data_IF_234885436249
#
_entry.id   IF_234885436249
#
_cell.length_a   1.000
_cell.length_b   1.000
_cell.length_c   1.000
_cell.angle_alpha   90.00
_cell.angle_beta   90.00
_cell.angle_gamma   90.00
#
_symmetry.space_group_name_H-M   'P 1'
#
loop_
_entity.id
_entity.type
_entity.pdbx_description
1 polymer ?
#
# COMPACT_ATOMS: atom_id res chain seq x y z
N UNK A 1 0.32 25.68 21.42
CA UNK A 1 1.75 25.84 20.77
C UNK A 1 1.82 24.22 20.75
N UNK A 2 2.76 23.89 19.60
CA UNK A 2 3.38 23.08 19.26
C UNK A 2 4.27 22.19 20.20
N UNK A 3 4.52 20.99 20.72
CA UNK A 3 5.52 20.43 21.21
C UNK A 3 6.52 20.12 20.61
N UNK A 4 7.69 19.86 20.88
CA UNK A 4 8.75 20.01 19.99
C UNK A 4 8.81 18.04 19.55
N UNK A 5 7.82 17.47 20.01
CA UNK A 5 7.52 15.85 19.64
C UNK A 5 6.44 16.38 18.06
N UNK A 6 6.01 16.77 18.23
CA UNK A 6 4.51 17.42 17.11
C UNK A 6 5.40 17.93 15.88
N UNK A 7 6.20 18.34 16.37
CA UNK A 7 7.40 19.42 15.30
C UNK A 7 8.41 18.02 14.55
N UNK A 8 9.21 17.31 15.39
CA UNK A 8 9.58 16.11 14.85
C UNK A 8 8.73 15.20 14.09
N UNK A 9 7.91 14.49 14.41
CA UNK A 9 7.02 14.16 13.61
C UNK A 9 6.67 14.49 12.21
N UNK A 10 6.25 15.90 12.21
CA UNK A 10 5.79 16.33 10.93
C UNK A 10 7.33 16.53 10.31
N UNK A 11 8.37 16.87 10.57
CA UNK A 11 9.57 16.86 9.94
C UNK A 11 9.78 15.43 9.07
N UNK A 12 9.57 14.39 9.99
CA UNK A 12 9.82 13.27 9.32
C UNK A 12 8.89 12.29 8.04
N UNK A 13 7.58 13.02 8.50
CA UNK A 13 6.54 13.09 7.51
C UNK A 13 6.85 13.35 6.40
N UNK A 14 7.31 14.93 6.29
CA UNK A 14 7.45 15.82 5.44
C UNK A 14 8.73 15.14 4.62
N UNK A 15 9.76 14.90 5.14
CA UNK A 15 10.87 14.25 4.67
C UNK A 15 10.46 13.10 4.30
N UNK A 16 10.13 12.11 4.31
CA UNK A 16 9.13 10.30 4.17
C UNK A 16 8.60 10.93 3.00
N UNK A 17 7.57 11.60 2.69
CA UNK A 17 6.76 12.16 1.77
C UNK A 17 8.07 12.69 0.82
N UNK A 18 8.72 13.49 0.79
CA UNK A 18 9.81 13.94 -0.33
C UNK A 18 10.29 13.12 -0.96
N UNK A 19 11.17 11.86 -0.55
CA UNK A 19 11.83 10.92 -0.26
C UNK A 19 10.52 9.88 -1.60
N UNK A 20 9.80 9.46 -0.72
CA UNK A 20 8.80 9.01 -1.76
C UNK A 20 8.33 9.48 -3.21
N UNK A 21 8.25 11.00 -3.09
CA UNK A 21 8.02 11.52 -4.46
C UNK A 21 9.36 11.68 -5.03
N UNK A 22 10.27 11.98 -4.72
CA UNK A 22 11.64 11.80 -5.41
C UNK A 22 12.03 10.38 -6.28
N UNK A 23 11.51 9.37 -4.91
CA UNK A 23 11.59 7.85 -5.51
C UNK A 23 11.07 7.58 -7.16
N UNK A 24 9.62 8.09 -6.86
CA UNK A 24 8.26 7.87 -7.97
C UNK A 24 9.39 8.50 -8.94
N UNK A 25 9.79 9.82 -8.95
CA UNK A 25 10.51 10.29 -10.11
C UNK A 25 11.28 10.30 -10.64
N UNK A 26 12.01 9.73 -10.02
CA UNK A 26 13.20 9.07 -10.73
C UNK A 26 13.26 7.71 -11.24
N UNK A 27 12.09 6.72 -10.58
CA UNK A 27 12.20 5.85 -11.21
C UNK A 27 11.02 6.13 -12.59
N UNK A 28 9.94 7.16 -12.55
CA UNK A 28 9.96 7.22 -14.03
C UNK A 28 10.62 7.67 -14.76
N UNK A 29 11.26 8.75 -14.61
CA UNK A 29 12.61 9.03 -15.17
C UNK A 29 13.54 8.03 -16.41
N UNK A 30 14.05 7.60 -15.39
CA UNK A 30 15.19 6.74 -15.61
C UNK A 30 14.42 5.08 -15.82
N UNK A 31 13.66 4.68 -15.83
CA UNK A 31 13.27 3.63 -16.31
C UNK A 31 11.90 3.23 -16.75
N UNK A 32 10.89 4.60 -17.75
CA UNK A 32 9.81 4.44 -18.15
C UNK A 32 8.95 3.75 -18.43
N UNK A 33 9.91 2.55 -19.36
CA UNK A 33 9.38 0.74 -19.66
C UNK A 33 9.05 -0.35 -18.85
N UNK A 34 9.96 -0.02 -18.13
CA UNK A 34 10.30 -1.15 -17.09
C UNK A 34 8.71 -1.49 -15.83
N UNK A 35 8.39 -2.69 -16.04
CA UNK A 35 7.02 -2.69 -15.55
C UNK A 35 7.49 -2.21 -13.73
N UNK A 36 8.84 -3.17 -13.35
CA UNK A 36 9.58 -2.28 -12.04
C UNK A 36 9.32 -1.64 -11.63
N UNK A 37 9.71 -0.68 -12.40
CA UNK A 37 9.67 1.12 -12.40
C UNK A 37 8.05 1.55 -12.07
N UNK A 38 7.27 1.05 -12.53
CA UNK A 38 5.85 1.35 -12.67
C UNK A 38 4.99 0.85 -11.67
N UNK A 39 5.80 -0.46 -10.77
CA UNK A 39 4.82 -1.03 -9.36
C UNK A 39 6.00 0.11 -8.24
N UNK A 40 7.36 0.47 -8.34
CA UNK A 40 7.86 1.42 -7.56
C UNK A 40 7.19 2.70 -7.34
N UNK A 41 6.74 3.39 -8.52
CA UNK A 41 6.31 4.51 -8.52
C UNK A 41 5.13 4.03 -8.26
N UNK A 42 3.84 3.19 -8.29
CA UNK A 42 2.65 3.43 -7.02
C UNK A 42 2.60 2.80 -6.15
N UNK A 43 3.49 2.13 -5.54
CA UNK A 43 4.28 1.82 -4.34
C UNK A 43 4.36 3.20 -3.44
N UNK A 44 5.47 3.90 -4.18
CA UNK A 44 5.72 5.26 -3.95
C UNK A 44 4.53 6.32 -3.35
N UNK A 45 3.61 6.02 -4.41
CA UNK A 45 2.63 7.31 -4.46
C UNK A 45 1.62 6.71 -3.16
N UNK A 46 1.37 5.17 -2.99
CA UNK A 46 0.17 4.40 -2.27
C UNK A 46 0.80 4.58 -1.05
N UNK A 47 2.11 4.73 -0.62
CA UNK A 47 2.55 4.96 0.79
C UNK A 47 2.57 6.63 1.07
N UNK A 48 2.66 7.84 -0.04
CA UNK A 48 2.75 8.72 0.32
C UNK A 48 1.20 9.04 0.64
N UNK A 49 0.00 8.39 0.13
CA UNK A 49 -1.43 8.65 0.30
C UNK A 49 -1.50 8.10 2.22
N UNK A 50 -0.84 7.10 2.15
CA UNK A 50 -1.14 6.47 3.61
C UNK A 50 0.24 7.80 4.78
N UNK A 51 0.56 7.64 4.98
CA UNK A 51 1.43 9.16 5.46
C UNK A 51 0.38 10.43 5.44
N UNK A 52 0.06 10.73 4.25
CA UNK A 52 -0.86 11.85 4.75
C UNK A 52 -2.09 11.53 5.53
N UNK A 53 -2.75 10.46 4.64
CA UNK A 53 -4.40 9.70 6.04
C UNK A 53 -4.14 9.73 7.19
N UNK A 54 -2.59 9.31 7.60
CA UNK A 54 -2.18 9.07 8.99
C UNK A 54 -1.73 10.28 9.26
N UNK A 55 -2.14 11.52 9.38
CA UNK A 55 -1.51 12.89 9.94
C UNK A 55 -3.09 13.09 10.83
N UNK A 56 -2.81 13.23 11.97
CA UNK A 56 -3.41 13.43 13.09
C UNK A 56 -5.01 14.68 12.85
N UNK A 57 -4.86 15.25 12.07
CA UNK A 57 -5.67 16.44 11.65
C UNK A 57 -6.58 15.83 10.47
N UNK A 58 -5.91 15.15 9.86
CA UNK A 58 -6.67 14.32 8.35
C UNK A 58 -7.77 13.06 9.15
N UNK A 59 -7.23 12.00 9.91
CA UNK A 59 -7.23 11.65 10.59
C UNK A 59 -8.59 11.81 11.65
N UNK A 60 -8.56 13.13 12.14
CA UNK A 60 -9.49 13.49 13.42
C UNK A 60 -10.76 14.26 12.09
N UNK A 61 -10.49 14.56 11.06
CA UNK A 61 -11.53 15.08 10.23
C UNK A 61 -12.17 14.16 9.45
N UNK A 62 -11.83 13.10 9.19
CA UNK A 62 -12.07 12.23 7.75
C UNK A 62 -12.45 10.66 8.51
N UNK A 63 -11.93 10.61 9.94
CA UNK A 63 -12.11 9.12 10.29
C UNK A 63 -13.37 9.00 10.61
N UNK A 64 -14.36 8.41 10.21
CA UNK A 64 -15.57 7.57 9.94
C UNK A 64 -16.67 8.53 8.62
N UNK A 65 -15.54 8.79 8.05
CA UNK A 65 -16.28 9.37 6.66
C UNK A 65 -16.05 8.21 5.53
N UNK A 66 -16.93 8.44 4.55
CA UNK A 66 -16.94 7.62 3.53
C UNK A 66 -15.96 8.15 1.99
N UNK A 67 -15.30 9.58 2.58
CA UNK A 67 -14.11 9.85 2.08
C UNK A 67 -12.64 9.44 2.74
N UNK A 68 -12.69 8.43 3.88
CA UNK A 68 -11.35 8.16 4.02
C UNK A 68 -11.14 6.64 3.66
N UNK A 69 -12.43 6.05 3.05
CA UNK A 69 -12.43 4.73 2.71
C UNK A 69 -11.15 4.20 1.92
N UNK A 70 -11.43 5.26 0.72
CA UNK A 70 -10.35 5.02 -0.16
C UNK A 70 -8.64 5.09 -0.05
N UNK A 71 -8.21 5.90 1.30
CA UNK A 71 -6.85 6.12 1.87
C UNK A 71 -6.22 4.66 2.75
N UNK A 72 -7.77 4.34 3.33
CA UNK A 72 -8.16 2.39 3.92
C UNK A 72 -7.61 1.55 2.60
N UNK A 73 -8.12 1.35 1.85
CA UNK A 73 -8.25 0.51 0.39
C UNK A 73 -6.35 0.44 0.32
N UNK A 74 -6.06 1.79 -0.56
CA UNK A 74 -5.11 2.13 -0.87
C UNK A 74 -4.03 1.04 -0.13
N UNK A 75 -4.03 1.98 1.23
CA UNK A 75 -3.15 1.07 2.69
C UNK A 75 -3.01 -0.37 2.20
N UNK A 76 -4.13 -0.68 2.54
CA UNK A 76 -4.08 -2.58 2.29
C UNK A 76 -3.52 -3.07 1.17
N UNK A 77 -3.75 -2.43 0.12
CA UNK A 77 -3.67 -2.77 -1.87
C UNK A 77 -2.02 -2.82 -1.73
N UNK A 78 -1.39 -1.63 -1.12
CA UNK A 78 -0.15 -1.62 -0.95
C UNK A 78 0.52 -2.88 -1.27
N UNK A 79 -0.01 -4.01 -0.70
CA UNK A 79 0.74 -5.14 0.21
C UNK A 79 0.79 -6.12 -0.81
N UNK A 80 0.20 -5.44 -1.83
CA UNK A 80 0.01 -6.50 -3.65
C UNK A 80 0.79 -6.11 -4.02
N UNK A 81 0.97 -4.67 -4.22
CA UNK A 81 1.90 -4.34 -5.25
C UNK A 81 3.27 -4.21 -4.63
N UNK A 82 3.52 -4.59 -3.92
CA UNK A 82 5.06 -4.87 -3.24
C UNK A 82 5.21 -6.26 -4.03
N UNK A 83 3.99 -7.12 -3.61
CA UNK A 83 4.71 -8.34 -4.14
C UNK A 83 4.87 -8.28 -5.98
N UNK A 84 3.85 -7.60 -6.52
CA UNK A 84 4.14 -7.38 -7.66
C UNK A 84 5.68 -6.64 -8.12
N UNK A 85 5.92 -6.19 -7.33
CA UNK A 85 6.96 -5.31 -7.41
C UNK A 85 8.63 -6.43 -7.23
N UNK A 86 8.07 -7.19 -6.72
CA UNK A 86 9.56 -8.23 -6.46
C UNK A 86 9.06 -8.85 -7.27
N UNK A 87 7.99 -9.30 -8.04
CA UNK A 87 8.23 -10.42 -9.17
C UNK A 87 8.54 -9.43 -10.49
N UNK A 88 8.33 -8.22 -10.53
CA UNK A 88 8.80 -7.73 -12.05
C UNK A 88 10.39 -7.19 -10.90
N UNK A 89 10.99 -7.57 -10.55
CA UNK A 89 11.88 -7.45 -10.35
C UNK A 89 13.48 -8.53 -10.49
N UNK A 90 12.33 -9.69 -9.77
CA UNK A 90 13.54 -10.70 -10.35
C UNK A 90 12.95 -11.56 -11.35
N UNK A 91 11.89 -11.35 -12.63
CA UNK A 91 11.75 -11.76 -13.75
C UNK A 91 11.46 -10.96 -14.85
N UNK A 92 12.61 -11.33 -15.18
CA UNK A 92 13.30 -10.67 -16.93
C UNK A 92 11.94 -10.38 -17.56
N UNK A 93 11.27 -12.39 -17.74
CA UNK A 93 10.16 -11.88 -18.22
C UNK A 93 9.02 -11.31 -17.75
N UNK A 94 8.61 -10.19 -16.96
CA UNK A 94 7.39 -10.41 -16.44
C UNK A 94 6.30 -9.41 -17.23
N UNK A 95 4.95 -10.23 -16.97
CA UNK A 95 4.12 -9.21 -17.52
C UNK A 95 3.64 -8.91 -16.55
N UNK A 96 2.50 -7.62 -16.92
CA UNK A 96 1.06 -7.53 -15.89
C UNK A 96 0.03 -8.49 -16.37
N UNK A 97 -0.41 -9.27 -15.68
CA UNK A 97 -1.78 -9.97 -15.87
C UNK A 97 -2.93 -9.86 -14.92
N UNK A 98 -3.65 -10.33 -15.95
CA UNK A 98 -4.85 -10.05 -15.02
C UNK A 98 -5.50 -10.05 -13.58
N UNK A 99 -4.85 -10.96 -12.93
CA UNK A 99 -4.62 -11.51 -11.97
C UNK A 99 -4.40 -10.57 -10.79
N UNK A 100 -3.51 -9.92 -10.65
CA UNK A 100 -2.50 -9.01 -10.70
C UNK A 100 -3.73 -7.54 -9.99
N UNK A 101 -4.29 -6.79 -11.06
CA UNK A 101 -5.31 -6.61 -10.93
C UNK A 101 -6.76 -6.41 -10.08
N UNK A 102 -6.76 -7.66 -10.25
CA UNK A 102 -7.73 -8.35 -9.24
C UNK A 102 -7.42 -8.82 -8.22
N UNK A 103 -6.35 -8.79 -7.72
CA UNK A 103 -5.70 -9.28 -6.42
C UNK A 103 -5.27 -7.66 -5.78
N UNK A 104 -5.14 -6.39 -6.39
CA UNK A 104 -5.08 -5.66 -5.76
C UNK A 104 -6.78 -4.53 -5.46
N UNK A 105 -7.14 -4.96 -6.44
CA UNK A 105 -8.64 -4.21 -6.40
C UNK A 105 -9.80 -5.11 -5.42
N UNK A 106 -9.43 -6.28 -4.98
CA UNK A 106 -9.34 -7.03 -3.98
C UNK A 106 -9.46 -6.54 -2.68
N UNK A 107 -8.18 -6.30 -2.54
CA UNK A 107 -7.76 -5.77 -1.21
C UNK A 107 -8.23 -4.57 -0.85
N UNK A 108 -7.78 -4.03 -1.90
CA UNK A 108 -8.36 -2.57 -1.92
C UNK A 108 -9.91 -2.61 -1.43
N UNK A 109 -10.98 -2.71 -2.62
CA UNK A 109 -12.53 -3.53 -1.63
C UNK A 109 -12.62 -3.82 -0.29
N UNK A 110 -11.73 -5.06 0.38
CA UNK A 110 -11.96 -5.16 1.64
C UNK A 110 -11.54 -4.18 2.60
N UNK A 111 -10.47 -3.21 2.12
CA UNK A 111 -10.11 -1.97 3.36
C UNK A 111 -11.00 -0.86 3.62
N UNK A 112 -11.62 -1.04 2.19
CA UNK A 112 -12.90 0.51 1.87
C UNK A 112 -13.89 -0.60 2.53
N UNK A 113 -14.13 -1.75 2.72
CA UNK A 113 -15.66 -2.28 3.29
C UNK A 113 -15.71 -1.96 4.77
N UNK A 114 -14.09 -2.65 4.84
CA UNK A 114 -14.10 -2.46 6.69
C UNK A 114 -14.05 -1.13 7.26
N UNK A 115 -13.69 0.05 6.55
CA UNK A 115 -13.69 1.22 6.99
C UNK A 115 -15.45 1.77 6.74
N UNK A 116 -15.93 1.33 6.00
CA UNK A 116 -17.14 1.91 5.73
C UNK A 116 -18.09 1.10 6.61
N UNK A 117 -17.84 -0.04 7.02
CA UNK A 117 -18.32 -0.52 7.92
C UNK A 117 -18.09 -0.55 9.56
N UNK A 118 -17.20 0.84 9.44
CA UNK A 118 -17.05 0.85 11.28
C UNK A 118 -17.91 1.21 12.22
N UNK A 119 -19.02 1.86 11.84
CA UNK A 119 -19.97 2.35 12.54
C UNK A 119 -21.50 1.15 12.77
N UNK A 120 -21.08 0.11 12.10
CA UNK A 120 -21.95 -1.20 12.47
C UNK A 120 -21.62 -1.93 13.43
N UNK A 121 -22.72 -2.26 14.51
CA UNK A 121 -22.27 -3.55 15.26
C UNK A 121 -21.81 -4.96 15.23
N UNK A 122 -20.92 -4.84 15.71
CA UNK A 122 -19.59 -6.51 15.90
C UNK A 122 -20.84 -7.29 15.14
N UNK A 123 -20.19 -8.11 13.92
CA UNK A 123 -21.17 -9.01 13.68
C UNK A 123 -19.79 -10.27 12.90
N UNK A 124 -20.15 -11.63 13.49
CA UNK A 124 -19.18 -12.35 12.48
C UNK A 124 -18.94 -12.22 11.20
N UNK A 125 -18.98 -11.79 10.69
CA UNK A 125 -19.06 -11.28 9.34
C UNK A 125 -17.77 -10.52 9.40
N UNK A 126 -17.83 -9.19 10.26
CA UNK A 126 -16.98 -7.90 10.33
C UNK A 126 -15.91 -8.36 10.80
N UNK A 127 -15.70 -9.35 12.11
CA UNK A 127 -14.64 -9.90 12.50
C UNK A 127 -13.82 -10.68 11.49
N UNK A 128 -14.58 -11.52 10.60
CA UNK A 128 -14.13 -12.13 9.67
C UNK A 128 -13.37 -11.12 8.57
N UNK A 129 -13.74 -10.31 8.14
CA UNK A 129 -13.38 -9.33 7.03
C UNK A 129 -12.38 -8.62 7.69
N UNK A 130 -11.94 -8.60 9.14
CA UNK A 130 -10.75 -7.67 9.76
C UNK A 130 -9.69 -8.34 9.64
N UNK A 131 -10.29 -9.96 10.18
CA UNK A 131 -9.40 -10.69 9.64
C UNK A 131 -8.27 -11.35 8.93
N UNK A 132 -9.33 -11.14 7.73
CA UNK A 132 -8.94 -10.93 6.50
C UNK A 132 -7.83 -10.04 6.14
N UNK A 133 -8.48 -8.91 6.31
CA UNK A 133 -7.50 -7.60 5.80
C UNK A 133 -6.15 -7.66 6.54
N UNK A 134 -6.02 -7.89 8.29
CA UNK A 134 -5.15 -8.15 8.59
C UNK A 134 -3.92 -9.42 7.89
N UNK A 135 -4.84 -10.06 7.57
CA UNK A 135 -3.58 -11.14 6.58
C UNK A 135 -3.38 -10.57 5.72
N UNK A 136 -3.44 -9.95 4.77
CA UNK A 136 -3.61 -9.49 3.35
C UNK A 136 -1.78 -9.27 3.69
N UNK A 137 -1.05 -8.21 4.24
CA UNK A 137 -0.07 -7.68 4.23
C UNK A 137 0.87 -9.17 4.65
N UNK A 138 0.94 -10.50 5.15
CA UNK A 138 1.37 -11.12 5.61
C UNK A 138 1.64 -11.93 4.36
N UNK A 139 -0.07 -12.35 3.82
CA UNK A 139 0.26 -13.50 2.66
C UNK A 139 0.80 -12.60 1.28
N UNK A 140 1.19 -11.55 1.30
CA UNK A 140 1.49 -10.60 0.34
C UNK A 140 2.89 -10.73 0.34
N UNK A 141 3.67 -11.05 1.56
CA UNK A 141 4.72 -10.71 2.31
C UNK A 141 5.25 -11.96 1.75
N UNK A 142 5.16 -13.12 2.17
CA UNK A 142 5.37 -14.65 2.08
C UNK A 142 5.10 -14.65 0.47
N UNK A 143 3.99 -14.09 -0.50
CA UNK A 143 4.45 -14.48 -1.82
C UNK A 143 5.68 -13.76 -2.53
N UNK A 144 6.11 -12.64 -2.20
CA UNK A 144 6.74 -11.65 -2.20
C UNK A 144 8.53 -12.30 -1.96
N UNK A 145 8.33 -13.15 -0.75
CA UNK A 145 9.47 -14.07 -0.33
C UNK A 145 9.82 -15.08 -1.30
N UNK A 146 8.50 -15.90 -1.49
CA UNK A 146 8.76 -17.35 -2.26
C UNK A 146 8.85 -16.57 -3.72
N UNK A 147 8.25 -15.70 -4.88
CA UNK A 147 9.01 -14.42 -6.07
C UNK A 147 10.81 -14.78 -5.22
N UNK A 148 10.56 -14.19 -4.91
CA UNK A 148 12.38 -13.70 -4.82
C UNK A 148 13.00 -15.10 -4.70
N UNK A 149 12.89 -16.27 -3.66
CA UNK A 149 13.48 -17.26 -3.97
C UNK A 149 13.65 -18.46 -4.68
N UNK A 150 12.96 -18.38 -5.68
CA UNK A 150 12.38 -19.09 -6.91
C UNK A 150 13.02 -18.53 -7.73
N UNK A 151 13.25 -17.56 -8.08
CA UNK A 151 14.73 -17.21 -8.79
C UNK A 151 16.21 -17.12 -8.40
N UNK A 152 16.28 -16.80 -7.22
CA UNK A 152 17.52 -17.46 -6.52
C UNK A 152 18.08 -18.61 -6.65
N UNK A 153 17.40 -19.57 -7.12
CA UNK A 153 17.72 -20.71 -7.21
C UNK A 153 18.10 -21.56 -8.73
N UNK A 154 17.23 -20.26 -9.71
CA UNK A 154 17.48 -20.67 -10.78
C UNK A 154 18.88 -20.66 -11.72
N UNK A 155 19.62 -19.10 -11.14
CA UNK A 155 20.92 -18.80 -11.46
C UNK A 155 21.80 -19.84 -10.46
#
# INVERSE_FOLDING_TARGET
MATPLTLLDALLRGTLLALLLLMAAVLRRDRPRAPAAWAGVAISLGLAVQVLGAMPWIEERLAGSAWFAPVIGISVANAVLFWVFVEALFDDDFALRPHHALAWGTAMALGMMNCLSAGVHATPLRDLTMTLQRAVPVVFAVLAVLAAARHWRAD
#
